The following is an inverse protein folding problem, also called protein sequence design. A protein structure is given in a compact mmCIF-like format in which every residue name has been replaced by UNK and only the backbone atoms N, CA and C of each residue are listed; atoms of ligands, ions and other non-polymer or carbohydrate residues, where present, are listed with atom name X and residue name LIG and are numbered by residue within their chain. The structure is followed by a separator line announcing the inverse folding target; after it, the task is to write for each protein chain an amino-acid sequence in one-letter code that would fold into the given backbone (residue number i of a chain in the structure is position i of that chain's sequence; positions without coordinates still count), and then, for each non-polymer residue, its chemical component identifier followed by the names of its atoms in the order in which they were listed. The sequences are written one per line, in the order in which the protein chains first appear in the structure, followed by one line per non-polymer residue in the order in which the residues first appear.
data_IF_017583881571
#
_entry.id   IF_017583881571
#
_cell.length_a   1.000
_cell.length_b   1.000
_cell.length_c   1.000
_cell.angle_alpha   90.00
_cell.angle_beta   90.00
_cell.angle_gamma   90.00
#
_symmetry.space_group_name_H-M   'P 1'
#
loop_
_entity.id
_entity.type
_entity.pdbx_description
1 polymer ?
#
# COMPACT_ATOMS: atom_id res chain seq x y z
N UNK A 1 3.69 -7.77 -25.53
CA UNK A 1 2.91 -9.12 -24.07
C UNK A 1 3.36 -8.99 -22.93
N UNK A 2 2.55 -8.67 -22.14
CA UNK A 2 3.19 -8.62 -20.47
C UNK A 2 3.43 -9.91 -20.06
N UNK A 3 4.75 -10.49 -19.61
CA UNK A 3 5.31 -11.76 -19.47
C UNK A 3 4.60 -11.97 -18.12
N UNK A 4 3.83 -13.45 -18.52
CA UNK A 4 2.95 -13.88 -16.88
C UNK A 4 4.03 -13.95 -15.97
N UNK A 5 3.69 -13.12 -14.47
CA UNK A 5 4.51 -13.08 -13.49
C UNK A 5 4.19 -13.90 -12.22
N UNK A 6 4.41 -14.44 -11.16
CA UNK A 6 4.15 -15.14 -10.11
C UNK A 6 4.95 -14.55 -9.01
N UNK A 7 3.77 -14.15 -7.66
CA UNK A 7 4.75 -13.72 -6.54
C UNK A 7 4.41 -14.53 -5.30
N UNK A 8 5.25 -14.73 -4.72
CA UNK A 8 5.49 -15.97 -3.30
C UNK A 8 5.14 -14.51 -2.40
N UNK A 9 4.32 -15.20 -1.05
CA UNK A 9 3.91 -14.12 -0.13
C UNK A 9 5.26 -13.75 0.66
N UNK A 10 5.46 -12.82 1.15
CA UNK A 10 6.57 -12.35 1.98
C UNK A 10 6.81 -13.46 3.46
N UNK A 11 7.63 -13.60 4.05
CA UNK A 11 7.85 -14.74 4.77
C UNK A 11 8.05 -13.62 6.19
N UNK A 12 7.75 -13.52 7.24
CA UNK A 12 8.63 -12.65 8.51
C UNK A 12 8.74 -13.58 9.79
N UNK A 13 9.82 -13.59 10.14
CA UNK A 13 9.81 -13.97 11.28
C UNK A 13 10.61 -13.66 12.60
N UNK A 14 10.30 -13.75 13.66
CA UNK A 14 11.09 -13.05 15.15
C UNK A 14 12.11 -13.69 15.31
N UNK A 15 12.73 -12.73 15.96
CA UNK A 15 13.94 -13.24 16.46
C UNK A 15 14.28 -12.30 17.75
N UNK A 16 15.74 -12.56 18.84
CA UNK A 16 15.57 -11.68 20.03
C UNK A 16 16.43 -10.61 19.32
N UNK A 17 15.78 -9.49 19.41
CA UNK A 17 16.26 -8.25 19.26
C UNK A 17 15.96 -7.78 17.61
N UNK A 18 15.96 -8.51 16.76
CA UNK A 18 15.67 -8.22 15.35
C UNK A 18 14.64 -9.23 14.47
N UNK A 19 14.14 -8.86 13.57
CA UNK A 19 13.14 -9.45 12.84
C UNK A 19 13.90 -9.82 11.29
N UNK A 20 13.20 -10.56 11.11
CA UNK A 20 13.65 -10.75 9.47
C UNK A 20 12.67 -11.45 8.19
N UNK A 21 12.58 -10.80 7.08
CA UNK A 21 11.48 -10.33 6.17
C UNK A 21 12.44 -11.18 4.80
N UNK A 22 12.34 -12.22 4.50
CA UNK A 22 12.06 -13.04 3.67
C UNK A 22 11.15 -12.81 2.14
N UNK A 23 11.79 -12.29 1.15
CA UNK A 23 10.97 -11.96 -0.23
C UNK A 23 11.48 -12.82 -1.10
N UNK A 24 10.59 -14.12 -1.49
CA UNK A 24 11.04 -15.07 -2.00
C UNK A 24 11.45 -14.42 -3.98
N UNK A 25 11.97 -15.20 -4.43
CA UNK A 25 12.90 -14.46 -5.83
C UNK A 25 11.02 -14.04 -6.91
N UNK A 26 10.90 -12.67 -7.31
CA UNK A 26 10.16 -12.33 -8.13
C UNK A 26 10.61 -12.77 -9.61
N UNK A 27 9.49 -13.33 -10.70
CA UNK A 27 9.47 -14.07 -12.00
C UNK A 27 10.94 -12.73 -12.30
N UNK A 28 11.70 -12.90 -12.68
CA UNK A 28 12.30 -11.85 -13.97
C UNK A 28 13.77 -11.23 -13.00
N UNK A 29 13.66 -11.56 -11.28
CA UNK A 29 14.69 -11.24 -10.36
C UNK A 29 16.06 -11.75 -10.60
N UNK A 30 16.68 -11.52 -10.49
CA UNK A 30 18.89 -12.77 -9.63
C UNK A 30 18.34 -13.18 -8.33
N UNK A 31 17.70 -12.56 -7.73
CA UNK A 31 17.90 -12.94 -5.74
C UNK A 31 16.76 -12.82 -5.34
N UNK A 32 16.46 -13.38 -4.31
CA UNK A 32 15.69 -13.27 -3.16
C UNK A 32 16.24 -12.21 -2.34
N UNK A 33 15.23 -11.95 -1.70
CA UNK A 33 15.86 -10.32 -0.75
C UNK A 33 15.46 -10.81 0.58
N UNK A 34 16.24 -10.76 1.62
CA UNK A 34 16.51 -10.95 3.00
C UNK A 34 16.61 -9.84 3.58
N UNK A 35 15.55 -9.13 4.46
CA UNK A 35 15.68 -7.95 5.32
C UNK A 35 15.92 -8.17 6.30
N UNK A 36 16.86 -7.67 7.17
CA UNK A 36 17.51 -7.77 8.32
C UNK A 36 16.76 -7.11 9.15
N UNK A 37 15.92 -6.68 10.16
CA UNK A 37 15.54 -5.03 11.15
C UNK A 37 16.23 -5.41 12.04
N UNK A 38 17.11 -4.48 13.02
CA UNK A 38 17.47 -4.66 13.48
C UNK A 38 16.54 -3.93 14.54
N UNK A 39 16.35 -4.15 15.53
CA UNK A 39 15.48 -2.92 16.66
C UNK A 39 16.23 -3.01 18.30
N UNK A 40 16.93 -3.86 18.26
CA UNK A 40 18.34 -3.52 19.60
C UNK A 40 19.57 -3.38 19.28
N UNK A 41 20.01 -2.12 20.03
CA UNK A 41 21.20 -1.86 19.34
C UNK A 41 22.37 -3.18 20.14
N UNK A 42 22.11 -3.49 21.38
CA UNK A 42 22.92 -4.83 21.30
C UNK A 42 23.10 -5.78 19.98
N UNK A 43 22.17 -5.90 19.34
CA UNK A 43 22.23 -7.14 18.30
C UNK A 43 23.53 -6.40 16.95
N UNK A 44 23.36 -5.08 17.01
CA UNK A 44 23.88 -4.03 16.33
C UNK A 44 25.31 -4.23 16.44
N UNK A 45 26.17 -4.81 17.36
CA UNK A 45 27.87 -4.66 16.91
C UNK A 45 28.16 -6.60 16.38
N UNK A 46 27.33 -7.07 16.77
CA UNK A 46 27.57 -8.54 16.13
C UNK A 46 26.50 -8.69 14.93
N UNK A 47 26.21 -7.62 14.51
CA UNK A 47 25.59 -7.44 12.94
C UNK A 47 25.83 -8.71 12.13
N UNK A 48 27.28 -8.64 11.63
CA UNK A 48 27.94 -9.04 10.68
C UNK A 48 27.72 -10.73 10.84
N UNK A 49 28.00 -11.32 11.97
CA UNK A 49 27.85 -12.65 12.40
C UNK A 49 26.49 -13.08 11.81
N UNK A 50 25.27 -12.12 12.66
CA UNK A 50 24.00 -12.50 12.45
C UNK A 50 23.59 -12.43 11.11
N UNK A 51 23.81 -11.35 10.14
CA UNK A 51 23.81 -11.51 8.54
C UNK A 51 24.55 -12.75 7.70
N UNK A 52 25.31 -13.67 8.25
CA UNK A 52 25.88 -14.31 8.09
C UNK A 52 25.28 -15.84 8.47
N UNK A 53 25.00 -15.75 9.58
CA UNK A 53 23.93 -16.80 9.80
C UNK A 53 22.65 -17.11 9.00
N UNK A 54 21.96 -15.88 9.14
CA UNK A 54 20.84 -15.88 8.73
C UNK A 54 20.77 -16.01 7.20
N UNK A 55 22.10 -15.58 6.20
CA UNK A 55 22.13 -15.83 4.89
C UNK A 55 22.29 -17.14 4.87
N UNK A 56 22.73 -18.02 5.93
CA UNK A 56 23.08 -19.59 5.60
C UNK A 56 21.87 -20.04 6.00
N UNK A 57 21.29 -20.02 6.59
CA UNK A 57 19.78 -20.34 6.88
C UNK A 57 19.14 -20.70 5.69
N UNK A 58 18.76 -19.01 5.49
CA UNK A 58 17.98 -19.45 4.53
C UNK A 58 18.12 -19.68 3.02
N UNK A 59 19.17 -19.98 3.34
CA UNK A 59 19.71 -20.50 1.85
C UNK A 59 19.80 -21.78 1.42
N UNK A 60 20.16 -22.35 2.35
CA UNK A 60 19.70 -23.80 2.98
C UNK A 60 17.86 -24.41 2.96
N UNK A 61 17.30 -23.07 3.46
CA UNK A 61 15.96 -23.86 3.33
C UNK A 61 15.47 -23.72 1.61
N UNK A 62 15.68 -22.95 0.98
CA UNK A 62 15.09 -22.50 -0.39
C UNK A 62 16.04 -22.65 -1.23
N UNK A 63 17.31 -23.23 -1.19
CA UNK A 63 18.52 -23.20 -1.98
C UNK A 63 18.41 -22.10 -3.39
N UNK A 64 17.89 -21.27 -3.47
CA UNK A 64 17.75 -19.88 -3.93
C UNK A 64 19.72 -18.78 -3.90
N UNK A 65 19.95 -17.88 -4.89
CA UNK A 65 20.36 -17.01 -4.18
C UNK A 65 19.47 -15.81 -3.71
N UNK A 66 20.44 -15.14 -2.47
CA UNK A 66 19.78 -14.46 -1.68
C UNK A 66 20.93 -13.22 -1.71
N UNK A 67 20.14 -12.21 -1.57
CA UNK A 67 20.58 -11.04 -1.44
C UNK A 67 20.07 -10.43 -0.26
N UNK A 68 20.70 -10.33 1.17
CA UNK A 68 20.50 -9.93 2.11
C UNK A 68 20.89 -8.08 2.58
N UNK A 69 19.83 -7.51 3.53
CA UNK A 69 20.17 -6.33 3.35
C UNK A 69 19.91 -6.05 4.99
N UNK A 70 21.07 -5.07 5.36
CA UNK A 70 20.33 -4.74 7.24
C UNK A 70 19.51 -3.48 6.65
N UNK A 71 18.87 -3.51 7.65
CA UNK A 71 17.95 -2.23 8.07
C UNK A 71 18.05 -2.00 9.39
N UNK A 72 18.87 -0.73 10.04
CA UNK A 72 18.57 -0.47 11.19
C UNK A 72 17.30 0.68 11.44
N UNK A 73 16.55 -0.32 12.59
CA UNK A 73 15.27 0.43 13.00
C UNK A 73 15.51 1.00 14.38
N UNK A 74 16.97 0.93 15.12
CA UNK A 74 17.46 1.78 16.34
C UNK A 74 16.73 3.14 16.38
N UNK A 75 17.24 3.74 17.70
CA UNK A 75 17.53 5.36 17.38
C UNK A 75 18.78 5.83 17.51
N UNK A 76 20.03 4.63 17.04
CA UNK A 76 20.86 5.03 16.66
C UNK A 76 21.09 5.18 14.95
N UNK A 77 22.22 6.28 14.69
CA UNK A 77 21.57 6.59 12.95
C UNK A 77 23.35 6.12 12.67
N UNK A 78 23.29 4.86 12.33
CA UNK A 78 24.06 3.91 11.67
C UNK A 78 24.02 3.34 10.19
N UNK A 79 24.74 2.81 9.10
CA UNK A 79 24.12 2.42 8.06
C UNK A 79 24.59 1.23 8.15
N UNK A 80 24.70 -0.25 6.58
CA UNK A 80 25.08 -1.02 7.07
C UNK A 80 26.81 -1.12 6.45
N UNK A 81 26.86 -0.19 5.75
CA UNK A 81 28.92 0.44 5.02
C UNK A 81 29.08 1.20 6.75
N UNK A 82 28.69 1.71 7.32
CA UNK A 82 29.14 2.35 8.55
C UNK A 82 29.43 1.13 9.43
N UNK A 83 29.55 0.17 9.85
CA UNK A 83 29.36 -0.95 10.82
C UNK A 83 30.20 -2.04 10.15
N UNK A 84 29.71 -2.39 9.10
CA UNK A 84 30.25 -3.74 8.03
C UNK A 84 31.02 -3.40 7.04
N UNK A 85 31.13 -1.99 6.31
CA UNK A 85 32.36 -1.72 5.31
C UNK A 85 31.42 -1.90 3.79
N UNK A 86 30.18 -2.69 4.32
CA UNK A 86 29.44 -2.99 2.74
C UNK A 86 28.17 -2.93 2.76
N UNK A 87 27.54 -2.82 1.84
CA UNK A 87 26.30 -2.71 1.81
C UNK A 87 25.27 -3.52 1.80
N UNK A 88 26.04 -4.75 1.35
CA UNK A 88 24.39 -6.03 1.04
C UNK A 88 25.42 -7.49 1.12
N UNK A 89 24.83 -8.61 1.55
CA UNK A 89 25.44 -9.92 1.54
C UNK A 89 24.85 -10.38 0.52
N UNK A 90 25.77 -10.98 -0.45
CA UNK A 90 25.26 -12.09 -1.51
C UNK A 90 25.41 -13.26 -0.89
N UNK A 91 24.49 -14.53 -0.97
CA UNK A 91 25.09 -15.59 -1.15
C UNK A 91 24.12 -16.91 -1.87
N UNK A 92 24.62 -17.86 -1.99
CA UNK A 92 23.63 -18.99 -2.44
C UNK A 92 24.43 -20.09 -1.81
N UNK A 93 23.56 -21.12 -2.19
CA UNK A 93 24.40 -23.11 -2.67
C UNK A 93 24.77 -23.40 -3.34
N UNK A 94 26.25 -23.99 -2.85
CA UNK A 94 26.83 -24.59 -3.96
C UNK A 94 27.43 -26.55 -3.13
N UNK A 95 27.15 -27.05 -3.92
CA UNK A 95 27.21 -28.69 -3.82
C UNK A 95 26.79 -28.55 -2.04
N UNK A 96 25.94 -28.31 -1.52
CA UNK A 96 25.42 -28.39 -0.01
C UNK A 96 26.01 -27.62 0.93
N UNK A 97 27.04 -26.27 -0.04
CA UNK A 97 27.60 -25.40 1.35
C UNK A 97 27.20 -24.11 0.64
N UNK A 98 26.87 -23.62 2.12
CA UNK A 98 26.64 -21.57 1.52
C UNK A 98 27.66 -21.05 1.17
N UNK A 99 28.03 -20.23 0.14
CA UNK A 99 29.44 -19.71 -0.25
C UNK A 99 28.57 -17.89 -0.39
N UNK A 100 29.43 -17.20 0.09
CA UNK A 100 29.05 -15.80 0.41
C UNK A 100 30.00 -15.02 0.28
N UNK A 101 29.44 -13.68 -0.24
CA UNK A 101 30.09 -12.21 -0.74
C UNK A 101 29.51 -11.44 -0.41
N UNK A 102 30.53 -10.52 0.13
CA UNK A 102 30.14 -9.02 0.48
C UNK A 102 29.95 -8.01 -0.64
N UNK A 103 29.56 -7.50 -1.26
CA UNK A 103 28.44 -6.54 -2.23
C UNK A 103 29.08 -7.53 -3.51
N UNK A 104 29.81 -7.28 -4.34
CA UNK A 104 29.24 -7.95 -5.56
C UNK A 104 30.07 -9.35 -5.72
N UNK A 105 29.76 -10.02 -6.61
CA UNK A 105 30.69 -11.53 -6.90
C UNK A 105 31.18 -10.74 -8.07
N UNK A 106 32.46 -11.97 -7.57
CA UNK A 106 34.20 -11.91 -8.66
C UNK A 106 32.90 -12.17 -10.18
N UNK A 107 33.31 -11.52 -11.35
CA UNK A 107 32.93 -11.85 -12.32
C UNK A 107 33.28 -13.54 -13.10
N UNK A 108 34.12 -14.29 -12.46
CA UNK A 108 34.67 -15.68 -12.55
C UNK A 108 33.66 -16.48 -11.65
N UNK A 109 33.03 -16.16 -10.77
CA UNK A 109 32.46 -16.98 -9.67
C UNK A 109 30.69 -16.27 -9.96
N UNK A 110 30.12 -15.72 -10.85
CA UNK A 110 28.66 -15.41 -11.37
C UNK A 110 28.18 -16.71 -10.85
N UNK A 111 27.22 -17.08 -10.41
CA UNK A 111 26.38 -18.25 -10.36
C UNK A 111 25.17 -18.48 -11.21
N UNK A 112 25.60 -19.21 -12.04
CA UNK A 112 24.25 -19.68 -12.78
C UNK A 112 23.16 -20.70 -12.36
N UNK A 113 21.96 -19.86 -12.09
CA UNK A 113 20.45 -20.79 -11.34
C UNK A 113 19.61 -20.55 -12.01
N UNK A 114 19.09 -21.88 -12.29
CA UNK A 114 17.68 -22.23 -12.70
C UNK A 114 17.18 -21.26 -11.24
N UNK A 115 16.21 -20.01 -12.13
CA UNK A 115 14.56 -19.44 -12.25
C UNK A 115 13.82 -19.38 -12.33
N UNK A 116 13.90 -20.67 -13.41
CA UNK A 116 12.00 -20.92 -13.77
C UNK A 116 11.21 -21.49 -13.06
N UNK A 117 10.01 -21.04 -13.75
CA UNK A 117 8.82 -21.24 -12.46
C UNK A 117 8.61 -22.48 -12.28
N UNK A 118 9.00 -23.25 -12.87
CA UNK A 118 9.19 -25.01 -12.52
C UNK A 118 9.84 -25.22 -11.22
N UNK A 119 11.00 -24.52 -11.30
CA UNK A 119 11.88 -24.81 -10.21
C UNK A 119 11.30 -24.09 -8.58
N UNK A 120 11.23 -22.37 -9.20
CA UNK A 120 10.40 -22.19 -8.03
C UNK A 120 9.42 -22.59 -6.93
N UNK A 121 8.31 -22.72 -8.51
CA UNK A 121 7.09 -23.86 -7.86
C UNK A 121 7.41 -24.87 -6.78
N UNK A 122 8.52 -25.72 -6.58
CA UNK A 122 9.19 -26.73 -6.38
C UNK A 122 9.83 -26.05 -4.88
N UNK A 123 10.68 -25.83 -4.76
CA UNK A 123 11.24 -25.02 -3.88
C UNK A 123 10.31 -24.05 -2.86
N UNK A 124 9.01 -23.01 -3.52
CA UNK A 124 8.38 -22.37 -2.73
C UNK A 124 7.08 -23.24 -2.46
N UNK A 125 7.23 -24.66 -2.65
CA UNK A 125 6.16 -25.30 -1.99
C UNK A 125 5.05 -25.08 -0.88
N UNK A 126 4.16 -24.80 -1.01
CA UNK A 126 3.18 -24.68 0.02
C UNK A 126 3.26 -22.84 0.68
N UNK A 127 4.30 -22.25 0.06
CA UNK A 127 4.00 -20.63 0.33
C UNK A 127 2.89 -20.47 -0.91
N UNK A 128 1.78 -19.31 -0.39
CA UNK A 128 0.84 -19.08 -1.05
C UNK A 128 1.43 -18.11 -2.24
N UNK A 129 0.87 -18.00 -3.52
CA UNK A 129 1.46 -17.06 -4.49
C UNK A 129 0.01 -16.41 -5.04
N UNK A 130 0.25 -15.21 -5.43
CA UNK A 130 -0.48 -14.32 -6.82
C UNK A 130 0.04 -14.78 -8.11
N UNK A 131 -1.28 -15.08 -8.92
CA UNK A 131 0.03 -14.69 -10.46
C UNK A 131 -0.37 -13.30 -10.87
N UNK A 132 -0.27 -13.28 -12.12
CA UNK A 132 -1.01 -12.28 -12.65
C UNK A 132 -2.12 -12.19 -13.31
N UNK A 133 -2.54 -13.21 -13.72
CA UNK A 133 -3.74 -14.12 -13.90
C UNK A 133 -4.84 -13.65 -12.80
N UNK A 134 -4.93 -13.86 -11.60
CA UNK A 134 -5.32 -13.75 -10.49
C UNK A 134 -5.66 -12.26 -10.44
N UNK A 135 -4.93 -11.43 -10.35
CA UNK A 135 -4.67 -10.25 -10.25
C UNK A 135 -5.46 -9.32 -11.24
N UNK A 136 -5.21 -9.85 -12.90
CA UNK A 136 -6.54 -9.49 -13.57
C UNK A 136 -7.80 -9.77 -13.22
N UNK A 137 -8.14 -10.87 -12.47
CA UNK A 137 -9.60 -11.53 -12.36
C UNK A 137 -10.11 -10.39 -11.54
N UNK A 138 -9.07 -10.83 -10.25
CA UNK A 138 -9.48 -9.59 -9.25
C UNK A 138 -9.77 -7.91 -9.58
N UNK A 139 -8.68 -7.58 -10.57
CA UNK A 139 -9.14 -5.71 -11.25
C UNK A 139 -10.30 -5.94 -12.09
N UNK A 140 -10.62 -6.89 -12.92
CA UNK A 140 -11.26 -7.24 -13.95
C UNK A 140 -13.27 -7.16 -13.18
N UNK A 141 -13.00 -7.91 -11.77
CA UNK A 141 -14.15 -7.96 -10.75
C UNK A 141 -14.43 -6.46 -10.14
N UNK A 142 -13.29 -5.99 -9.64
CA UNK A 142 -13.54 -4.49 -9.25
C UNK A 142 -14.59 -3.58 -10.38
N UNK A 143 -13.73 -3.53 -11.49
CA UNK A 143 -14.39 -2.69 -12.73
C UNK A 143 -15.73 -3.40 -13.09
N UNK A 144 -16.07 -4.57 -12.84
CA UNK A 144 -17.55 -4.72 -13.26
C UNK A 144 -18.42 -4.11 -12.18
N UNK A 145 -17.98 -4.22 -10.61
CA UNK A 145 -18.79 -3.44 -10.16
C UNK A 145 -18.76 -2.27 -9.71
N UNK A 146 -17.89 -1.44 -10.19
CA UNK A 146 -17.91 -0.06 -11.04
C UNK A 146 -18.80 -0.08 -12.04
N UNK A 147 -19.01 -0.56 -13.02
CA UNK A 147 -19.65 -0.62 -14.49
C UNK A 147 -21.24 -0.93 -13.38
N UNK A 148 -21.67 -1.85 -12.92
CA UNK A 148 -23.01 -1.92 -12.05
C UNK A 148 -23.49 -0.48 -11.31
N UNK A 149 -22.47 -0.13 -10.38
CA UNK A 149 -22.55 0.70 -9.64
C UNK A 149 -23.11 1.83 -10.77
N UNK A 150 -22.34 2.10 -11.47
CA UNK A 150 -22.56 2.90 -12.68
C UNK A 150 -24.14 3.56 -12.97
N UNK A 151 -24.50 2.09 -13.45
CA UNK A 151 -25.32 1.94 -14.53
C UNK A 151 -26.72 2.05 -13.35
N UNK A 152 -26.50 1.91 -12.15
CA UNK A 152 -27.53 1.92 -11.08
C UNK A 152 -28.09 3.35 -10.60
N UNK A 153 -27.05 4.13 -10.39
CA UNK A 153 -26.90 5.57 -10.49
C UNK A 153 -27.51 6.19 -11.49
N UNK A 154 -26.80 5.75 -12.96
CA UNK A 154 -27.91 6.19 -14.27
C UNK A 154 -29.02 5.84 -13.98
N UNK A 155 -29.22 4.57 -14.14
CA UNK A 155 -31.14 4.33 -14.04
C UNK A 155 -31.41 5.42 -12.76
N UNK A 156 -31.47 5.68 -11.61
CA UNK A 156 -31.78 6.23 -10.84
C UNK A 156 -31.79 8.34 -11.09
N UNK A 157 -30.71 8.16 -11.79
CA UNK A 157 -30.65 10.05 -12.48
C UNK A 157 -31.45 9.92 -13.35
N UNK A 158 -32.07 8.78 -14.05
CA UNK A 158 -33.16 8.87 -15.65
C UNK A 158 -34.51 8.57 -15.09
N UNK A 159 -34.73 7.38 -14.47
CA UNK A 159 -36.10 6.80 -14.29
C UNK A 159 -36.92 7.77 -13.07
N UNK A 160 -35.55 8.42 -12.48
CA UNK A 160 -36.85 9.24 -11.24
C UNK A 160 -37.50 10.22 -11.96
N UNK A 161 -37.18 11.16 -12.40
CA UNK A 161 -36.90 12.10 -13.44
C UNK A 161 -38.06 11.62 -14.43
N UNK A 162 -37.89 10.51 -15.31
CA UNK A 162 -38.57 9.74 -16.35
C UNK A 162 -40.38 9.21 -15.83
N UNK A 163 -40.43 9.20 -14.40
CA UNK A 163 -41.38 8.75 -13.83
C UNK A 163 -41.86 9.92 -12.99
N UNK A 164 -41.45 10.77 -12.86
CA UNK A 164 -41.73 12.00 -12.02
C UNK A 164 -42.65 12.80 -13.86
N UNK A 165 -42.15 13.14 -14.27
CA UNK A 165 -42.86 13.14 -15.47
C UNK A 165 -44.19 12.45 -16.18
N UNK A 166 -43.96 11.20 -16.48
CA UNK A 166 -45.02 10.36 -16.87
C UNK A 166 -45.75 10.57 -15.90
N UNK A 167 -46.19 10.44 -14.28
CA UNK A 167 -47.04 10.69 -13.65
C UNK A 167 -47.79 11.73 -13.36
N UNK A 168 -46.73 12.95 -13.62
CA UNK A 168 -47.24 14.00 -14.27
C UNK A 168 -48.36 14.41 -15.31
N UNK A 169 -48.17 13.31 -16.25
CA UNK A 169 -49.33 13.30 -17.52
C UNK A 169 -50.21 12.93 -17.17
N UNK A 170 -50.20 11.53 -16.10
CA UNK A 170 -51.34 10.81 -16.32
C UNK A 170 -52.75 10.65 -15.50
N UNK A 171 -52.21 11.45 -13.95
CA UNK A 171 -53.08 12.15 -13.25
C UNK A 171 -53.17 13.65 -12.73
N UNK A 172 -53.75 14.74 -13.10
CA UNK A 172 -53.46 15.96 -12.78
C UNK A 172 -53.37 16.43 -11.69
N UNK A 173 -54.09 15.23 -10.75
CA UNK A 173 -53.82 15.12 -8.81
C UNK A 173 -51.95 15.00 -8.87
N UNK A 174 -51.35 14.50 -9.21
CA UNK A 174 -50.13 13.57 -9.34
C UNK A 174 -49.34 14.71 -9.80
N UNK A 175 -49.55 15.59 -10.92
CA UNK A 175 -48.90 16.49 -11.07
C UNK A 175 -49.29 17.82 -10.42
N UNK A 176 -50.43 18.17 -10.08
CA UNK A 176 -50.13 19.20 -9.28
C UNK A 176 -49.51 19.02 -8.16
N UNK A 177 -49.41 18.04 -7.10
CA UNK A 177 -48.70 17.89 -5.77
C UNK A 177 -47.86 17.28 -6.63
N UNK A 178 -46.66 17.41 -7.82
CA UNK A 178 -45.29 17.58 -8.00
C UNK A 178 -44.64 19.15 -8.33
N UNK A 179 -45.76 19.64 -9.20
CA UNK A 179 -45.88 20.75 -9.27
C UNK A 179 -46.25 21.93 -7.70
N UNK A 180 -46.67 21.59 -6.98
CA UNK A 180 -46.52 22.37 -6.01
C UNK A 180 -45.65 22.12 -4.98
N UNK A 181 -45.07 20.80 -4.76
CA UNK A 181 -44.12 20.18 -4.07
C UNK A 181 -42.72 20.78 -4.92
N UNK A 182 -42.50 21.17 -6.26
CA UNK A 182 -41.27 21.72 -6.88
C UNK A 182 -41.06 23.77 -6.87
N UNK A 183 -42.76 23.84 -6.41
CA UNK A 183 -42.62 25.71 -6.28
C UNK A 183 -42.50 25.45 -4.83
N UNK A 184 -42.86 24.32 -3.77
CA UNK A 184 -42.44 24.64 -2.01
C UNK A 184 -41.22 24.53 -2.31
N UNK A 185 -40.55 23.45 -2.75
CA UNK A 185 -38.84 23.37 -2.69
C UNK A 185 -38.32 24.82 -3.09
N UNK A 186 -38.72 25.21 -4.29
CA UNK A 186 -38.21 26.27 -5.27
C UNK A 186 -38.64 27.44 -4.40
N UNK A 187 -39.47 27.89 -3.36
CA UNK A 187 -40.01 28.64 -2.62
C UNK A 187 -38.99 28.76 -1.48
N UNK A 188 -39.10 27.76 -0.60
CA UNK A 188 -38.47 27.54 0.16
C UNK A 188 -36.85 27.39 -0.08
N UNK A 189 -36.35 26.99 -1.27
CA UNK A 189 -35.04 27.42 -1.61
C UNK A 189 -34.87 29.22 -2.00
N UNK A 190 -35.87 29.56 -2.47
CA UNK A 190 -35.30 31.61 -2.56
C UNK A 190 -35.84 31.70 -1.33
N UNK A 191 -36.70 31.67 -0.37
CA UNK A 191 -36.82 32.13 1.02
C UNK A 191 -35.05 31.82 1.61
N UNK A 192 -34.28 30.89 1.16
CA UNK A 192 -32.97 30.72 2.02
C UNK A 192 -32.10 31.89 1.40
N UNK A 193 -32.49 32.15 -0.09
CA UNK A 193 -31.20 33.12 -0.93
C UNK A 193 -32.33 34.39 0.03
N UNK A 194 -33.19 35.19 0.01
CA UNK A 194 -33.22 36.54 0.41
C UNK A 194 -32.89 36.38 1.56
N UNK A 195 -32.66 35.20 2.34
CA UNK A 195 -32.25 35.61 3.98
C UNK A 195 -32.97 35.58 4.81
N UNK A 196 -34.77 35.31 4.32
CA UNK A 196 -35.82 34.86 5.08
C UNK A 196 -36.30 34.30 5.83
N UNK A 197 -35.33 32.87 5.61
CA UNK A 197 -35.21 31.44 6.32
C UNK A 197 -33.92 31.82 7.06
N UNK A 198 -34.23 31.70 8.28
CA UNK A 198 -33.02 31.29 9.88
C UNK A 198 -32.52 29.97 9.30
N UNK A 199 -31.37 29.64 9.29
CA UNK A 199 -30.85 28.81 9.12
C UNK A 199 -30.52 27.78 10.40
N UNK A 200 -30.56 26.70 9.82
CA UNK A 200 -30.70 25.77 10.93
C UNK A 200 -29.11 25.33 11.70
N UNK A 201 -29.30 25.06 12.82
CA UNK A 201 -28.29 25.24 13.72
C UNK A 201 -27.17 24.17 13.27
N UNK A 202 -27.77 23.18 12.32
CA UNK A 202 -27.19 21.97 11.23
C UNK A 202 -26.11 22.90 10.04
N UNK A 203 -27.14 23.60 9.82
CA UNK A 203 -26.50 24.23 8.65
C UNK A 203 -25.90 25.38 8.91
N UNK A 204 -26.33 26.14 9.74
CA UNK A 204 -24.85 26.90 10.16
C UNK A 204 -23.44 26.12 10.37
N UNK A 205 -23.58 24.75 11.38
CA UNK A 205 -22.02 24.25 11.78
C UNK A 205 -21.37 23.98 10.20
N UNK A 206 -22.71 23.25 9.33
CA UNK A 206 -21.76 22.82 8.07
C UNK A 206 -21.53 23.81 7.20
N UNK A 207 -22.02 25.49 7.31
CA UNK A 207 -21.44 26.44 6.50
C UNK A 207 -20.26 26.72 7.19
N UNK A 208 -20.11 26.81 8.25
CA UNK A 208 -18.67 27.25 9.42
C UNK A 208 -17.77 25.91 9.22
N UNK A 209 -17.65 24.65 8.88
CA UNK A 209 -16.51 23.72 8.32
C UNK A 209 -16.81 24.14 6.94
N UNK A 210 -18.04 24.56 6.17
CA UNK A 210 -17.07 24.48 4.50
C UNK A 210 -15.92 25.95 4.46
N UNK A 211 -16.95 27.02 5.36
CA UNK A 211 -15.90 28.20 5.68
C UNK A 211 -14.57 27.53 6.00
N UNK A 212 -14.13 27.29 6.90
CA UNK A 212 -12.83 26.77 7.74
C UNK A 212 -11.95 25.55 6.60
N UNK A 213 -12.62 25.27 5.76
CA UNK A 213 -12.15 23.99 4.90
C UNK A 213 -12.03 25.15 3.58
N UNK A 214 -12.68 25.96 2.85
CA UNK A 214 -11.78 27.10 1.96
C UNK A 214 -11.02 27.78 2.67
N UNK A 215 -10.79 28.30 3.78
CA UNK A 215 -9.79 29.01 4.26
C UNK A 215 -9.04 28.91 4.49
N UNK A 216 -8.82 27.05 4.98
CA UNK A 216 -7.48 26.37 4.77
C UNK A 216 -6.93 25.88 3.77
N UNK A 217 -7.66 25.74 2.64
CA UNK A 217 -7.76 25.62 1.40
C UNK A 217 -7.04 26.81 0.65
N UNK A 218 -7.43 28.01 0.89
CA UNK A 218 -7.01 29.11 0.52
C UNK A 218 -5.67 29.54 0.74
N UNK A 219 -5.32 29.22 2.17
CA UNK A 219 -4.00 29.63 2.53
C UNK A 219 -2.77 28.10 2.01
N UNK A 220 -3.57 27.42 1.83
CA UNK A 220 -2.60 26.27 1.39
C UNK A 220 -2.08 26.60 -0.54
N UNK A 221 -3.47 27.18 -0.64
CA UNK A 221 -2.86 27.65 -1.99
C UNK A 221 -1.90 28.58 -2.95
N UNK A 222 -2.06 29.86 -1.72
CA UNK A 222 -1.10 31.08 -1.27
C UNK A 222 0.47 30.25 -1.25
N UNK A 223 0.33 29.32 -0.91
CA UNK A 223 2.03 28.67 -0.11
C UNK A 223 1.52 27.21 -0.40
N UNK A 224 1.87 26.77 -1.65
CA UNK A 224 1.59 24.97 -2.60
C UNK A 224 3.19 24.77 -1.55
N UNK A 225 4.57 25.42 -1.82
CA UNK A 225 5.68 24.77 -1.29
C UNK A 225 5.73 24.70 0.10
N UNK A 226 5.19 25.62 0.93
CA UNK A 226 5.12 24.74 2.09
C UNK A 226 3.85 23.64 2.71
N UNK A 227 3.08 23.36 2.31
CA UNK A 227 1.41 22.46 2.10
C UNK A 227 2.58 21.49 1.71
N UNK A 228 3.25 21.28 -0.07
CA UNK A 228 4.48 20.01 -0.10
C UNK A 228 5.28 19.91 0.86
N UNK A 229 6.12 20.70 2.11
CA UNK A 229 6.40 20.42 2.96
C UNK A 229 5.83 19.37 4.05
N UNK A 230 4.27 20.03 4.11
CA UNK A 230 3.59 19.50 5.14
C UNK A 230 3.12 18.34 5.07
N UNK A 231 3.03 18.09 3.44
CA UNK A 231 2.55 17.10 3.35
C UNK A 231 3.71 15.91 3.43
N UNK A 232 4.94 16.37 2.92
CA UNK A 232 6.03 15.34 3.06
C UNK A 232 6.39 14.57 4.55
N UNK A 233 6.44 15.72 5.60
CA UNK A 233 6.75 15.80 6.91
C UNK A 233 5.78 14.83 7.96
N UNK A 234 4.53 14.51 7.36
CA UNK A 234 3.04 14.15 7.64
C UNK A 234 3.47 12.41 7.09
N UNK A 235 3.68 12.36 6.04
CA UNK A 235 3.85 11.18 5.00
C UNK A 235 4.97 10.44 6.05
N UNK A 236 6.45 11.07 6.27
CA UNK A 236 7.20 11.09 7.03
C UNK A 236 6.79 10.60 8.19
N UNK A 237 6.04 11.05 8.88
CA UNK A 237 5.69 10.84 10.26
C UNK A 237 4.81 9.51 10.59
N UNK A 238 4.02 9.19 9.32
CA UNK A 238 2.95 8.18 9.63
C UNK A 238 4.32 6.55 9.59
N UNK A 239 5.00 6.97 8.39
CA UNK A 239 6.28 5.88 8.08
C UNK A 239 6.86 5.36 9.24
N UNK A 240 7.01 6.44 10.35
CA UNK A 240 8.05 6.17 12.03
C UNK A 240 6.88 5.86 12.62
N UNK A 241 5.28 5.86 12.83
CA UNK A 241 4.27 5.60 13.55
C UNK A 241 4.48 3.80 13.17
N UNK A 242 4.31 3.64 12.13
CA UNK A 242 4.18 2.25 11.33
C UNK A 242 5.04 1.47 11.70
N UNK A 243 6.02 1.54 11.48
CA UNK A 243 7.70 1.32 11.71
C UNK A 243 7.81 0.92 13.23
N UNK A 244 7.19 2.20 14.16
CA UNK A 244 6.98 1.80 15.53
C UNK A 244 6.42 0.94 16.20
N UNK A 245 5.29 0.79 15.53
CA UNK A 245 3.57 -0.22 16.30
C UNK A 245 4.37 -1.30 15.58
N UNK A 246 5.06 -1.81 14.35
CA UNK A 246 5.24 -2.95 13.79
C UNK A 246 6.83 -3.81 15.00
N UNK A 247 7.86 -3.25 15.48
CA UNK A 247 9.01 -2.91 16.14
C UNK A 247 8.35 -3.41 17.49
N UNK A 248 7.01 -3.23 18.13
CA UNK A 248 6.42 -3.36 19.46
C UNK A 248 5.51 -4.31 19.13
N UNK A 249 4.59 -4.25 18.49
CA UNK A 249 4.16 -6.22 17.78
C UNK A 249 5.11 -6.83 17.95
N UNK A 250 6.65 -6.85 17.28
CA UNK A 250 7.33 -8.24 17.29
C UNK A 250 8.64 -8.48 18.48
N UNK A 251 8.10 -7.28 19.49
CA UNK A 251 8.71 -7.02 20.88
C UNK A 251 8.12 -8.17 22.01
N UNK A 252 6.64 -7.75 21.88
CA UNK A 252 5.78 -8.28 22.19
C UNK A 252 5.47 -10.20 21.88
#
# INVERSE_FOLDING_TARGET
MIEPWIRYEDLEEKRDGYYVKYSPVFTGHEFAILKLNVYDSKVADDIKNIAESELAYWALKYHTPIMLMVSNMTDENWNTKDKIGHNYLLGYVKSGKVVTYWDKYPESEEPEFDLSKDYLSEVYAGLKYKTYEDVVAEQKIEAKGRKVFLIVLTLWACMIPALIAFFGWSNPVVSLLALAYSWYVAFQKGLKLWGRKKKSERELAEDKERLEKEHHHYHCKLNPEAFLRLRTENFKRQRLEKQRAKIESMRN
#
